data_IF_785191667607
#
_entry.id   IF_785191667607
#
_cell.length_a   1.000
_cell.length_b   1.000
_cell.length_c   1.000
_cell.angle_alpha   90.00
_cell.angle_beta   90.00
_cell.angle_gamma   90.00
#
_symmetry.space_group_name_H-M   'P 1'
#
loop_
_entity.id
_entity.type
_entity.pdbx_description
1 polymer ?
#
# COMPACT_ATOMS: atom_id res chain seq x y z
N UNK A 1 -11.05 32.47 -56.21
CA UNK A 1 -9.79 31.74 -56.39
C UNK A 1 -9.69 31.37 -54.81
N UNK A 2 -10.17 29.25 -54.88
CA UNK A 2 -10.09 29.24 -53.71
C UNK A 2 -8.74 28.62 -53.01
N UNK A 3 -8.36 29.21 -52.01
CA UNK A 3 -7.12 28.72 -51.36
C UNK A 3 -7.48 27.67 -50.71
N UNK A 4 -6.65 26.62 -51.13
CA UNK A 4 -6.61 25.25 -50.23
C UNK A 4 -5.62 25.58 -49.12
N UNK A 5 -5.71 25.29 -48.09
CA UNK A 5 -5.28 24.92 -46.66
C UNK A 5 -5.11 23.97 -46.68
N UNK A 6 -3.49 23.42 -45.98
CA UNK A 6 -2.97 22.07 -46.02
C UNK A 6 -3.36 21.27 -44.99
N UNK A 7 -3.75 20.35 -45.40
CA UNK A 7 -4.71 19.15 -44.22
C UNK A 7 -3.16 18.00 -43.67
N UNK A 8 -2.78 18.61 -43.42
CA UNK A 8 -1.30 18.02 -42.66
C UNK A 8 -0.70 17.83 -41.70
N UNK A 9 -1.91 18.37 -40.45
CA UNK A 9 -1.37 17.88 -39.54
C UNK A 9 -1.81 17.56 -37.52
N UNK A 10 -2.73 16.37 -38.16
CA UNK A 10 -3.11 15.48 -37.44
C UNK A 10 -2.96 14.17 -37.42
N UNK A 11 -1.82 13.66 -37.88
CA UNK A 11 -1.10 12.05 -37.94
C UNK A 11 -0.32 11.60 -36.73
N UNK A 12 0.24 12.88 -36.09
CA UNK A 12 1.64 12.58 -35.02
C UNK A 12 0.77 12.18 -33.51
N UNK A 13 -0.02 12.28 -33.52
CA UNK A 13 -1.04 12.44 -31.95
C UNK A 13 -1.19 11.06 -31.69
N UNK A 14 -1.77 10.01 -32.60
CA UNK A 14 -1.97 8.53 -32.39
C UNK A 14 -0.97 7.43 -32.35
N UNK A 15 0.27 8.12 -32.67
CA UNK A 15 1.18 7.03 -32.22
C UNK A 15 2.33 6.90 -31.02
N UNK A 16 1.72 7.22 -30.19
CA UNK A 16 1.98 6.96 -28.70
C UNK A 16 1.00 5.99 -27.36
N UNK A 17 -0.11 5.40 -28.50
CA UNK A 17 -0.75 4.11 -28.26
C UNK A 17 -0.87 3.11 -29.17
N UNK A 18 -0.19 1.92 -28.45
CA UNK A 18 -0.65 0.84 -29.34
C UNK A 18 0.50 -0.04 -29.60
N UNK A 19 2.13 -0.19 -29.37
CA UNK A 19 3.10 -1.32 -29.41
C UNK A 19 2.91 -2.04 -29.04
N UNK A 20 1.11 -2.72 -28.85
CA UNK A 20 1.53 -3.86 -28.15
C UNK A 20 1.87 -5.24 -28.48
N UNK A 21 2.91 -5.69 -28.22
CA UNK A 21 3.44 -7.01 -27.65
C UNK A 21 2.32 -8.17 -27.61
N UNK A 22 2.11 -9.10 -28.65
CA UNK A 22 1.00 -10.42 -28.77
C UNK A 22 1.63 -10.93 -27.82
N UNK A 23 1.20 -10.78 -26.40
CA UNK A 23 1.80 -11.82 -25.50
C UNK A 23 2.03 -11.69 -24.19
N UNK A 24 1.93 -10.12 -23.89
CA UNK A 24 1.80 -9.31 -22.86
C UNK A 24 0.52 -9.07 -22.05
N UNK A 25 -0.34 -9.95 -21.36
CA UNK A 25 -1.60 -9.52 -20.25
C UNK A 25 -1.01 -8.50 -19.57
N UNK A 26 -0.80 -7.30 -20.03
CA UNK A 26 -0.37 -6.21 -19.03
C UNK A 26 -1.32 -5.75 -18.75
N UNK A 27 -1.57 -5.14 -17.01
CA UNK A 27 -2.70 -4.20 -16.98
C UNK A 27 -2.59 -2.73 -17.77
N UNK A 28 -3.53 -2.98 -17.89
CA UNK A 28 -4.21 -1.45 -18.97
C UNK A 28 -2.94 -0.07 -19.00
N UNK A 29 -3.08 0.19 -17.24
CA UNK A 29 -1.83 1.36 -17.04
C UNK A 29 -0.60 0.58 -15.88
N UNK A 30 0.25 0.76 -16.05
CA UNK A 30 1.34 0.08 -15.21
C UNK A 30 1.13 1.38 -13.50
N UNK A 31 1.07 2.28 -13.51
CA UNK A 31 0.61 2.74 -12.60
C UNK A 31 -0.33 2.19 -11.50
N UNK A 32 -1.22 1.66 -12.27
CA UNK A 32 -2.72 0.72 -11.07
C UNK A 32 -1.80 -0.39 -11.15
N UNK A 33 -1.10 -0.95 -11.95
CA UNK A 33 -0.47 -2.14 -11.01
C UNK A 33 0.33 -2.23 -9.95
N UNK A 34 1.20 -1.17 -9.92
CA UNK A 34 2.67 -0.58 -9.12
C UNK A 34 0.96 -0.18 -7.85
N UNK A 35 0.23 0.36 -7.81
CA UNK A 35 -0.82 0.37 -7.08
C UNK A 35 -0.96 -0.96 -6.23
N UNK A 36 -1.96 -2.12 -6.91
CA UNK A 36 -2.29 -3.05 -6.30
C UNK A 36 -0.85 -4.05 -6.37
N UNK A 37 0.52 -3.77 -6.78
CA UNK A 37 1.60 -4.71 -5.86
C UNK A 37 1.74 -4.19 -4.83
N UNK A 38 1.48 -2.98 -4.14
CA UNK A 38 1.32 -2.62 -2.78
C UNK A 38 0.91 -2.89 -2.10
N UNK A 39 -0.46 -3.20 -2.26
CA UNK A 39 -1.71 -3.87 -1.80
C UNK A 39 -1.25 -4.76 -1.61
N UNK A 40 -1.08 -5.96 -2.39
CA UNK A 40 -0.39 -7.59 -2.21
C UNK A 40 0.76 -7.71 -2.01
N UNK A 41 1.61 -6.70 -1.33
CA UNK A 41 2.91 -7.05 -0.60
C UNK A 41 1.92 -6.91 0.94
N UNK A 42 1.47 -5.95 0.74
CA UNK A 42 0.69 -5.90 2.46
C UNK A 42 0.12 -6.88 2.63
N UNK A 43 -0.59 -7.62 2.02
CA UNK A 43 -1.37 -8.51 1.68
C UNK A 43 -0.84 -9.60 2.42
N UNK A 44 0.21 -10.34 1.92
CA UNK A 44 1.67 -11.31 2.10
C UNK A 44 1.90 -11.31 3.65
N UNK A 45 2.39 -10.43 3.60
CA UNK A 45 2.86 -9.52 5.27
C UNK A 45 1.97 -10.15 6.24
N UNK A 46 0.29 -9.35 5.79
CA UNK A 46 -0.06 -10.15 6.80
C UNK A 46 -0.46 -11.67 7.07
N UNK A 47 -0.45 -12.47 6.12
CA UNK A 47 -0.66 -13.78 5.84
C UNK A 47 0.78 -14.48 6.23
N UNK A 48 1.86 -13.74 5.91
CA UNK A 48 3.07 -13.99 6.37
C UNK A 48 2.98 -14.15 8.56
N UNK A 49 2.61 -12.76 8.82
CA UNK A 49 2.06 -13.04 10.32
C UNK A 49 0.82 -14.05 10.63
N UNK A 50 -0.22 -14.30 10.15
CA UNK A 50 -1.17 -15.38 10.52
C UNK A 50 -0.24 -17.00 10.83
N UNK A 51 0.44 -16.96 9.97
CA UNK A 51 1.55 -18.13 9.64
C UNK A 51 2.73 -18.15 10.61
N UNK A 52 3.47 -16.79 11.23
CA UNK A 52 4.32 -16.90 11.59
C UNK A 52 3.69 -16.46 13.40
N UNK A 53 2.21 -16.54 13.63
CA UNK A 53 1.96 -16.06 14.95
C UNK A 53 2.23 -17.48 15.56
N UNK A 54 1.87 -19.01 15.10
CA UNK A 54 2.24 -20.33 15.78
C UNK A 54 3.36 -20.12 16.04
N UNK A 55 4.57 -19.84 15.41
CA UNK A 55 5.58 -20.15 15.39
C UNK A 55 6.00 -19.44 16.30
N UNK A 56 5.93 -18.22 16.63
CA UNK A 56 6.72 -16.95 17.25
C UNK A 56 5.89 -17.42 18.75
N UNK A 57 4.46 -17.49 18.86
CA UNK A 57 3.71 -18.42 20.18
C UNK A 57 4.85 -19.34 21.00
N UNK A 58 5.11 -20.33 20.20
CA UNK A 58 5.99 -21.60 20.18
C UNK A 58 7.53 -20.97 20.95
N UNK A 59 8.09 -20.63 20.04
CA UNK A 59 9.44 -20.01 20.25
C UNK A 59 9.68 -19.22 21.43
N UNK A 60 8.40 -17.93 21.57
CA UNK A 60 8.35 -17.55 22.63
C UNK A 60 7.75 -17.94 24.01
N UNK A 61 7.33 -19.04 24.05
CA UNK A 61 6.50 -19.20 25.67
C UNK A 61 7.83 -19.70 25.58
N UNK A 62 9.13 -20.81 25.36
CA UNK A 62 10.47 -21.14 25.77
C UNK A 62 10.98 -19.89 26.40
N UNK A 63 10.70 -18.85 26.58
CA UNK A 63 11.64 -17.25 26.68
C UNK A 63 10.82 -16.43 27.53
N UNK A 64 9.74 -16.23 27.38
CA UNK A 64 8.57 -15.80 27.94
C UNK A 64 8.18 -15.40 29.75
N UNK A 65 8.75 -16.98 29.97
CA UNK A 65 8.57 -17.55 31.43
C UNK A 65 8.99 -16.69 32.37
N UNK A 66 10.31 -15.93 31.83
CA UNK A 66 11.49 -15.25 32.42
C UNK A 66 11.70 -14.11 32.89
N UNK A 67 11.09 -13.41 32.46
CA UNK A 67 11.38 -11.92 32.37
C UNK A 67 9.80 -10.81 32.29
N UNK A 68 8.54 -10.97 31.43
CA UNK A 68 7.49 -10.30 31.09
C UNK A 68 6.77 -10.95 30.66
N UNK A 69 5.15 -11.32 31.41
CA UNK A 69 4.49 -12.46 30.85
C UNK A 69 4.01 -12.09 29.45
N UNK A 70 4.37 -13.01 28.52
CA UNK A 70 3.31 -12.88 27.39
C UNK A 70 3.73 -12.92 26.33
N UNK A 71 4.96 -13.71 25.73
CA UNK A 71 5.29 -13.98 24.27
C UNK A 71 3.80 -13.92 23.31
N UNK A 72 2.92 -14.32 23.58
CA UNK A 72 1.39 -14.50 23.09
C UNK A 72 1.28 -13.22 22.60
N UNK A 73 1.40 -12.18 23.56
CA UNK A 73 1.28 -10.59 23.43
C UNK A 73 1.85 -10.05 21.56
N UNK A 74 3.09 -10.80 21.29
CA UNK A 74 3.82 -10.19 20.40
C UNK A 74 3.19 -10.46 18.80
N UNK A 75 3.10 -11.99 19.23
CA UNK A 75 2.46 -12.51 17.47
C UNK A 75 1.23 -11.69 17.52
N UNK A 76 0.06 -11.74 18.29
CA UNK A 76 -1.30 -11.39 18.47
C UNK A 76 -1.67 -9.33 17.78
N UNK A 77 -0.25 -9.01 18.38
CA UNK A 77 0.19 -7.14 17.90
C UNK A 77 0.75 -7.46 16.80
N UNK A 78 1.00 -7.92 16.07
CA UNK A 78 1.90 -8.23 14.61
C UNK A 78 0.56 -8.67 13.82
N UNK A 79 0.14 -9.51 13.95
CA UNK A 79 -1.00 -10.13 12.80
C UNK A 79 -2.24 -8.82 13.04
N UNK A 80 -2.44 -8.75 14.04
CA UNK A 80 -3.53 -6.60 14.42
C UNK A 80 -3.03 -6.12 13.30
N UNK A 81 -1.85 -5.64 13.64
CA UNK A 81 -1.28 -4.43 13.20
C UNK A 81 -1.63 -4.36 11.94
N UNK A 82 -0.48 -5.66 11.04
CA UNK A 82 -0.48 -6.14 9.98
C UNK A 82 -2.20 -6.52 9.12
N UNK A 83 -2.61 -6.51 9.72
CA UNK A 83 -4.28 -6.51 9.63
C UNK A 83 -4.82 -5.48 9.17
N UNK A 84 -4.99 -4.52 9.90
CA UNK A 84 -5.09 -2.86 9.74
C UNK A 84 -4.57 -2.12 8.76
N UNK A 85 -3.18 -1.98 9.00
CA UNK A 85 -2.39 -2.07 8.02
C UNK A 85 -2.64 -2.36 6.57
N UNK A 86 -3.03 -3.48 6.03
CA UNK A 86 -3.36 -4.34 4.62
C UNK A 86 -4.85 -3.26 4.45
N UNK A 87 -5.97 -3.17 5.27
CA UNK A 87 -7.16 -2.81 5.39
C UNK A 87 -7.13 -1.44 4.67
N UNK A 88 -6.46 -0.75 5.51
CA UNK A 88 -5.93 0.62 4.90
C UNK A 88 -5.77 0.71 3.68
N UNK A 89 -4.52 0.27 3.57
CA UNK A 89 -3.76 0.29 1.72
C UNK A 89 -5.39 -0.28 1.11
N UNK A 90 -6.03 -1.09 1.16
CA UNK A 90 -6.91 -2.34 0.10
C UNK A 90 -8.00 -0.58 0.13
N UNK A 91 -8.75 0.01 1.31
CA UNK A 91 -9.40 1.13 1.45
C UNK A 91 -8.98 2.08 0.42
N UNK A 92 -7.74 2.72 0.57
CA UNK A 92 -7.66 3.67 0.08
C UNK A 92 -6.92 3.62 -1.82
N UNK A 93 -6.52 2.12 -2.26
CA UNK A 93 -6.33 1.99 -3.79
C UNK A 93 -7.46 1.79 -4.10
N UNK A 94 -8.65 0.92 -3.82
CA UNK A 94 -9.65 0.72 -3.77
C UNK A 94 -10.82 2.27 -4.24
N UNK A 95 -10.96 3.59 -3.22
CA UNK A 95 -10.97 4.64 -3.46
C UNK A 95 -10.56 5.51 -4.38
N UNK A 96 -8.96 4.90 -4.71
CA UNK A 96 -8.17 5.27 -5.93
C UNK A 96 -8.86 5.30 -7.21
N UNK A 97 -9.07 4.25 -7.85
CA UNK A 97 -9.24 3.44 -8.53
C UNK A 97 -10.80 4.03 -8.56
N UNK A 98 -11.78 4.56 -7.94
CA UNK A 98 -13.26 4.56 -7.73
C UNK A 98 -13.34 6.05 -8.36
N UNK A 99 -12.33 6.80 -7.84
CA UNK A 99 -12.59 8.02 -8.25
C UNK A 99 -12.11 8.46 -9.27
N UNK A 100 -11.19 9.16 -9.42
CA UNK A 100 -10.66 9.68 -11.04
C UNK A 100 -9.54 8.79 -11.92
N UNK A 101 -8.74 7.65 -11.03
CA UNK A 101 -8.08 6.49 -11.21
C UNK A 101 -6.86 6.34 -10.70
N UNK A 102 -5.97 5.98 -11.12
CA UNK A 102 -4.60 6.24 -10.34
C UNK A 102 -3.91 6.59 -10.99
N UNK A 103 -3.10 7.96 -10.51
CA UNK A 103 -2.24 8.84 -11.04
C UNK A 103 -0.78 8.73 -10.48
N UNK A 104 0.35 9.39 -11.10
CA UNK A 104 1.44 9.33 -10.45
C UNK A 104 1.92 9.83 -8.83
N UNK A 105 0.72 10.45 -8.74
CA UNK A 105 0.84 11.49 -7.33
C UNK A 105 0.46 10.42 -6.21
N UNK A 106 -0.84 9.56 -6.44
CA UNK A 106 -1.72 8.41 -5.81
C UNK A 106 -0.41 7.37 -5.42
N UNK A 107 0.39 6.85 -6.50
CA UNK A 107 1.13 5.77 -6.52
C UNK A 107 1.82 6.33 -5.31
N UNK A 108 3.07 7.36 -5.60
CA UNK A 108 3.83 7.39 -4.40
C UNK A 108 3.26 7.59 -3.50
N UNK A 109 2.00 8.33 -3.21
CA UNK A 109 1.64 8.53 -1.46
C UNK A 109 1.14 7.44 -1.35
N UNK A 110 0.79 6.25 -1.65
CA UNK A 110 0.57 4.77 -1.41
C UNK A 110 1.77 4.06 -1.23
N UNK A 111 2.91 4.40 -1.60
CA UNK A 111 4.37 3.55 -1.65
C UNK A 111 4.76 4.24 -0.29
N UNK A 112 4.48 5.53 -0.29
CA UNK A 112 5.02 6.03 1.51
C UNK A 112 4.17 5.82 2.24
N UNK A 113 2.47 5.66 1.92
CA UNK A 113 1.90 5.38 3.58
C UNK A 113 2.45 3.83 3.37
N UNK A 114 2.32 2.91 2.45
CA UNK A 114 2.96 1.27 2.79
C UNK A 114 4.41 1.29 3.58
N UNK A 115 5.03 2.13 3.30
CA UNK A 115 6.35 2.03 4.24
C UNK A 115 6.04 2.56 5.81
N UNK A 116 4.87 3.65 5.58
CA UNK A 116 4.75 4.25 7.27
C UNK A 116 3.87 3.06 7.89
N UNK A 117 3.04 2.28 6.98
CA UNK A 117 2.35 1.07 7.62
C UNK A 117 3.26 0.41 8.03
N UNK A 118 4.23 0.08 7.31
CA UNK A 118 5.42 -1.17 7.77
C UNK A 118 6.43 -0.72 8.91
N UNK A 119 6.41 0.28 8.79
CA UNK A 119 7.06 1.16 10.11
C UNK A 119 6.20 0.76 11.66
N UNK A 120 4.98 1.12 11.28
CA UNK A 120 3.73 1.04 12.65
C UNK A 120 4.06 -0.35 12.88
N UNK A 121 4.09 -1.22 12.24
CA UNK A 121 3.89 -2.72 12.18
C UNK A 121 5.22 -3.24 12.82
N UNK A 122 6.34 -3.10 12.52
CA UNK A 122 7.59 -2.85 12.83
C UNK A 122 7.95 -2.47 14.60
N UNK A 123 6.96 -1.46 14.99
CA UNK A 123 7.03 -0.39 16.16
C UNK A 123 6.03 -1.15 17.27
N UNK A 124 4.61 -1.58 16.70
CA UNK A 124 3.69 -2.40 17.75
C UNK A 124 4.33 -4.19 17.75
N UNK A 125 5.19 -4.46 16.91
CA UNK A 125 5.96 -5.68 17.32
C UNK A 125 6.51 -5.70 18.85
N UNK A 126 8.00 -4.64 18.00
CA UNK A 126 9.12 -4.90 18.50
C UNK A 126 9.34 -3.60 19.97
N UNK A 127 8.46 -2.65 19.92
CA UNK A 127 8.87 -1.44 20.90
C UNK A 127 7.15 -1.27 21.96
N UNK A 128 6.81 -2.78 22.05
CA UNK A 128 5.45 -2.58 22.98
C UNK A 128 5.47 -1.63 24.35
N UNK A 129 4.57 -0.56 24.34
CA UNK A 129 4.71 -0.01 25.53
C UNK A 129 5.28 1.79 25.19
N UNK A 130 5.39 1.75 23.90
CA UNK A 130 5.95 2.92 23.32
C UNK A 130 4.76 4.08 23.17
N UNK A 131 3.39 4.12 23.31
CA UNK A 131 2.51 4.39 23.04
C UNK A 131 2.49 5.88 22.26
N UNK A 132 3.28 6.51 22.27
CA UNK A 132 3.16 8.06 22.22
C UNK A 132 3.94 7.87 20.47
N UNK A 133 4.55 6.96 20.50
CA UNK A 133 5.38 6.61 19.24
C UNK A 133 4.43 5.98 18.66
N UNK A 134 3.50 5.40 18.55
CA UNK A 134 2.42 5.03 17.58
C UNK A 134 1.54 5.82 17.73
N UNK A 135 1.12 6.99 18.27
CA UNK A 135 0.33 8.13 18.09
C UNK A 135 1.22 8.68 16.55
N UNK A 136 2.20 9.14 17.19
CA UNK A 136 3.04 10.16 16.23
C UNK A 136 2.84 9.30 14.67
N UNK A 137 3.41 8.10 14.48
CA UNK A 137 3.16 7.48 13.36
C UNK A 137 1.83 7.43 13.00
N UNK A 138 0.67 7.43 13.85
CA UNK A 138 -0.29 6.92 13.11
C UNK A 138 -0.97 8.53 12.75
N UNK A 139 -0.93 9.70 13.27
CA UNK A 139 -0.80 11.14 12.58
C UNK A 139 -0.10 11.07 11.68
N UNK A 140 1.10 10.85 11.30
CA UNK A 140 1.29 10.69 9.68
C UNK A 140 0.80 9.76 8.76
N UNK A 141 0.99 8.71 8.99
CA UNK A 141 -0.24 7.86 8.35
C UNK A 141 -1.66 8.50 7.81
N UNK A 142 -2.27 8.63 8.64
CA UNK A 142 -3.43 9.52 8.21
C UNK A 142 -3.20 10.80 7.77
N UNK A 143 -2.61 11.41 8.05
CA UNK A 143 -2.21 12.86 7.00
C UNK A 143 -1.97 12.70 5.59
N UNK A 144 -1.31 11.38 5.19
CA UNK A 144 -0.81 10.89 3.86
C UNK A 144 -2.24 10.64 3.18
N UNK A 145 -3.15 9.44 4.00
CA UNK A 145 -4.42 8.69 3.98
C UNK A 145 -5.06 10.08 3.14
N UNK A 146 -5.37 10.82 3.76
CA UNK A 146 -6.09 12.25 3.69
C UNK A 146 -5.85 12.93 2.53
N UNK A 147 -4.01 12.96 2.18
CA UNK A 147 -3.77 13.76 1.18
C UNK A 147 -4.19 12.85 -0.34
N UNK A 148 -4.10 11.13 -0.10
CA UNK A 148 -4.42 10.42 -1.27
C UNK A 148 -6.20 10.76 -1.70
N UNK A 149 -6.72 10.19 -0.19
CA UNK A 149 -8.26 10.69 -0.82
C UNK A 149 -8.39 12.08 -1.42
N UNK A 150 -8.32 12.56 -0.95
CA UNK A 150 -8.30 14.48 -1.58
C UNK A 150 -7.82 14.60 -2.98
N UNK A 151 -6.93 14.09 -3.39
CA UNK A 151 -6.16 13.74 -4.75
C UNK A 151 -7.18 12.77 -5.73
N UNK A 152 -7.95 11.64 -4.91
CA UNK A 152 -8.61 10.61 -5.42
C UNK A 152 -9.68 11.10 -6.19
N UNK A 153 -10.18 12.03 -5.32
CA UNK A 153 -11.89 13.22 -5.45
C UNK A 153 -11.55 14.04 -5.63
N UNK A 154 -10.61 15.06 -6.46
CA UNK A 154 -10.53 16.02 -6.38
C UNK A 154 -10.96 16.32 -7.81
#
# INVERSE_FOLDING_TARGET
>A
MYTLAPLHESVHLFARQGGGSPGTNRFINGLTESAWVAVFCAFILWLLGLLLAPVLNRWGAAKAEERYGGASGAANRFARSARDAFLILLATTVANEAGRGITTAVVVLTWVAALLLLFWILISTFAPGYWWLEMLLFFFITGVQIANFALAFK
#
